data_IF_025577729087
#
_entry.id   IF_025577729087
#
_cell.length_a   1.000
_cell.length_b   1.000
_cell.length_c   1.000
_cell.angle_alpha   90.00
_cell.angle_beta   90.00
_cell.angle_gamma   90.00
#
_symmetry.space_group_name_H-M   'P 1'
#
loop_
_entity.id
_entity.type
_entity.pdbx_description
1 polymer ?
#
# COMPACT_ATOMS: atom_id res chain seq x y z
N UNK A 1 -3.77 -12.93 -0.84
CA UNK A 1 -2.78 -12.45 -2.55
C UNK A 1 -4.08 -12.54 -3.44
N UNK A 2 -4.32 -13.64 -3.77
CA UNK A 2 -5.68 -14.23 -4.70
C UNK A 2 -6.53 -13.31 -4.51
N UNK A 3 -7.23 -13.59 -3.16
CA UNK A 3 -8.39 -12.90 -3.17
C UNK A 3 -8.88 -11.05 -3.34
N UNK A 4 -7.63 -10.72 -3.31
CA UNK A 4 -7.12 -9.65 -3.16
C UNK A 4 -7.52 -9.00 -5.28
N UNK A 5 -6.29 -10.43 -5.99
CA UNK A 5 -6.53 -10.13 -7.06
C UNK A 5 -7.95 -10.31 -8.17
N UNK A 6 -8.42 -11.53 -7.35
CA UNK A 6 -9.45 -11.75 -7.87
C UNK A 6 -10.65 -10.12 -7.41
N UNK A 7 -10.67 -9.88 -6.33
CA UNK A 7 -11.57 -8.52 -6.18
C UNK A 7 -11.01 -7.33 -7.26
N UNK A 8 -10.10 -7.31 -7.84
CA UNK A 8 -8.95 -6.44 -8.20
C UNK A 8 -9.22 -6.83 -9.62
N UNK A 9 -10.10 -7.62 -10.55
CA UNK A 9 -10.15 -8.54 -11.72
C UNK A 9 -8.91 -9.14 -12.44
N UNK A 10 -7.91 -9.32 -11.69
CA UNK A 10 -6.47 -9.66 -11.83
C UNK A 10 -6.67 -11.41 -11.69
N UNK A 11 -7.48 -11.86 -11.63
CA UNK A 11 -7.60 -13.56 -11.65
C UNK A 11 -6.29 -14.12 -12.98
N UNK A 12 -6.75 -13.65 -13.76
CA UNK A 12 -6.03 -13.99 -15.20
C UNK A 12 -4.47 -14.23 -15.07
N UNK A 13 -4.06 -13.31 -13.86
CA UNK A 13 -2.54 -13.20 -14.02
C UNK A 13 -2.44 -14.52 -12.65
N UNK A 14 -2.87 -15.30 -12.84
CA UNK A 14 -2.25 -15.86 -11.44
C UNK A 14 -2.35 -17.21 -12.07
N UNK A 15 -2.61 -16.99 -13.14
CA UNK A 15 -2.56 -18.42 -14.18
C UNK A 15 -0.74 -18.72 -14.93
N UNK A 16 -0.48 -17.06 -15.11
CA UNK A 16 0.66 -16.74 -15.56
C UNK A 16 0.68 -16.37 -16.67
N UNK A 17 1.19 -15.58 -17.23
CA UNK A 17 1.30 -14.76 -18.79
C UNK A 17 1.08 -15.92 -19.77
N UNK A 18 1.75 -16.71 -20.05
CA UNK A 18 1.38 -17.93 -20.82
C UNK A 18 0.38 -18.64 -21.35
N UNK A 19 -0.41 -18.12 -19.99
CA UNK A 19 -1.97 -19.50 -19.84
C UNK A 19 -2.89 -18.37 -19.77
N UNK A 20 -2.66 -16.73 -19.63
CA UNK A 20 -3.79 -16.44 -19.90
C UNK A 20 -4.79 -16.62 -21.07
N UNK A 21 -5.92 -16.38 -20.72
CA UNK A 21 -6.90 -16.30 -22.05
C UNK A 21 -6.37 -15.39 -23.48
N UNK A 22 -6.31 -16.42 -24.35
CA UNK A 22 -5.88 -15.77 -25.96
C UNK A 22 -6.90 -14.81 -26.32
N UNK A 23 -8.66 -14.68 -26.09
CA UNK A 23 -9.65 -14.09 -25.56
C UNK A 23 -9.18 -12.26 -25.16
N UNK A 24 -8.26 -12.33 -24.79
CA UNK A 24 -7.90 -11.08 -24.24
C UNK A 24 -6.97 -10.51 -25.42
N UNK A 25 -7.34 -9.58 -25.28
CA UNK A 25 -6.02 -7.82 -26.21
C UNK A 25 -4.99 -7.91 -25.63
N UNK A 26 -3.94 -8.14 -26.18
CA UNK A 26 -2.52 -8.11 -25.92
C UNK A 26 -2.60 -6.91 -24.71
N UNK A 27 -3.09 -5.39 -25.39
CA UNK A 27 -2.94 -4.21 -24.25
C UNK A 27 -3.91 -4.50 -22.87
N UNK A 28 -4.81 -5.49 -23.05
CA UNK A 28 -6.10 -5.89 -22.05
C UNK A 28 -4.77 -6.60 -20.95
N UNK A 29 -4.11 -7.71 -21.23
CA UNK A 29 -3.60 -8.02 -20.98
C UNK A 29 -2.40 -7.47 -20.13
N UNK A 30 -1.86 -6.85 -20.91
CA UNK A 30 -0.74 -6.39 -20.24
C UNK A 30 -1.03 -5.14 -18.91
N UNK A 31 -2.13 -4.43 -19.39
CA UNK A 31 -2.68 -3.66 -18.25
C UNK A 31 -2.99 -4.54 -16.87
N UNK A 32 -3.87 -5.70 -16.81
CA UNK A 32 -3.76 -6.86 -15.94
C UNK A 32 -2.57 -6.98 -15.52
N UNK A 33 -1.48 -7.10 -15.58
CA UNK A 33 -0.38 -7.42 -15.76
C UNK A 33 0.41 -6.10 -14.60
N UNK A 34 0.06 -5.39 -15.20
CA UNK A 34 0.55 -4.17 -14.61
C UNK A 34 -0.42 -3.66 -12.96
N UNK A 35 -1.78 -4.15 -13.69
CA UNK A 35 -2.33 -3.51 -12.44
C UNK A 35 -2.34 -4.81 -11.09
N UNK A 36 -2.35 -5.72 -11.20
CA UNK A 36 -1.79 -6.68 -10.61
C UNK A 36 -0.20 -6.37 -9.87
N UNK A 37 0.74 -6.08 -10.47
CA UNK A 37 2.19 -5.24 -10.00
C UNK A 37 1.96 -4.44 -9.10
N UNK A 38 1.21 -3.44 -8.88
CA UNK A 38 0.40 -2.34 -8.38
C UNK A 38 -0.27 -2.85 -7.23
N UNK A 39 -1.12 -3.83 -7.18
CA UNK A 39 -1.59 -4.38 -6.21
C UNK A 39 -0.64 -4.87 -5.21
N UNK A 40 0.14 -5.87 -6.04
CA UNK A 40 1.19 -6.85 -4.79
C UNK A 40 2.07 -5.43 -4.47
N UNK A 41 2.44 -4.53 -5.16
CA UNK A 41 3.20 -3.29 -4.22
C UNK A 41 3.04 -2.75 -3.21
N UNK A 42 0.94 -2.51 -3.73
CA UNK A 42 0.43 -1.92 -2.50
C UNK A 42 0.16 -2.83 -1.60
N UNK A 43 0.13 -4.10 -1.82
CA UNK A 43 -0.24 -4.73 -0.42
C UNK A 43 1.00 -5.29 0.41
N UNK A 44 2.19 -5.26 -0.24
CA UNK A 44 3.31 -5.11 0.10
C UNK A 44 4.32 -4.07 0.95
N UNK A 45 3.63 -3.04 0.28
CA UNK A 45 3.73 -1.71 1.20
C UNK A 45 3.07 -1.56 2.18
N UNK A 46 1.44 -2.17 2.14
CA UNK A 46 0.80 -2.05 3.40
C UNK A 46 0.66 -3.13 4.38
N UNK A 47 1.38 -4.19 4.04
CA UNK A 47 1.56 -5.28 5.23
C UNK A 47 3.31 -4.59 6.21
N UNK A 48 3.74 -3.92 5.05
CA UNK A 48 5.40 -3.22 5.71
C UNK A 48 4.64 -2.06 6.62
N UNK A 49 3.87 -1.59 5.82
CA UNK A 49 3.42 0.26 6.78
C UNK A 49 2.66 -1.14 7.94
N UNK A 50 1.47 -1.67 8.03
CA UNK A 50 0.90 -2.29 9.18
C UNK A 50 2.44 -3.04 9.94
N UNK A 51 2.94 -3.84 9.58
CA UNK A 51 4.39 -3.42 10.90
C UNK A 51 4.70 -2.62 11.34
N UNK A 52 4.82 -1.41 10.75
CA UNK A 52 5.30 -0.18 10.85
C UNK A 52 4.12 0.27 12.02
N UNK A 53 3.07 0.37 11.25
CA UNK A 53 2.13 0.57 12.59
C UNK A 53 1.77 -0.15 13.81
N UNK A 54 2.29 -1.34 13.57
CA UNK A 54 2.23 -2.18 15.23
C UNK A 54 2.94 -1.02 16.40
N UNK A 55 3.24 -0.32 16.12
CA UNK A 55 2.04 0.56 16.82
C UNK A 55 2.84 1.60 18.74
N UNK A 56 3.87 0.80 19.17
CA UNK A 56 4.06 1.04 20.05
C UNK A 56 5.37 2.33 19.39
N UNK A 57 5.52 2.05 18.60
CA UNK A 57 7.19 3.06 18.82
C UNK A 57 6.08 4.28 17.31
N UNK A 58 4.60 3.84 16.22
CA UNK A 58 4.36 5.02 16.41
C UNK A 58 3.80 5.60 16.54
N UNK A 59 3.14 5.44 17.91
CA UNK A 59 2.25 6.23 18.96
C UNK A 59 3.41 6.78 19.87
N UNK A 60 4.57 6.38 20.26
CA UNK A 60 5.72 7.47 20.58
C UNK A 60 6.27 8.42 20.10
N UNK A 61 6.56 7.95 18.40
CA UNK A 61 6.50 9.34 17.75
C UNK A 61 5.73 10.02 17.72
N UNK A 62 4.59 10.16 17.18
CA UNK A 62 3.20 10.75 17.56
C UNK A 62 3.23 11.84 18.48
N UNK A 63 3.57 10.85 19.35
CA UNK A 63 3.02 11.70 20.68
C UNK A 63 4.76 12.90 21.17
N UNK A 64 5.54 12.08 20.38
CA UNK A 64 6.71 12.94 20.59
C UNK A 64 6.74 14.30 19.80
N UNK A 65 6.49 14.17 18.40
CA UNK A 65 5.88 15.40 17.61
C UNK A 65 5.30 16.24 18.17
N UNK A 66 3.59 15.82 18.56
CA UNK A 66 2.89 16.66 19.17
C UNK A 66 3.66 17.35 20.12
N UNK A 67 3.60 16.92 21.20
CA UNK A 67 4.47 17.37 22.81
C UNK A 67 5.71 18.75 22.22
N UNK A 68 6.46 18.45 21.00
CA UNK A 68 7.24 19.18 20.86
C UNK A 68 7.04 20.43 19.18
N UNK A 69 5.77 20.10 18.82
CA UNK A 69 4.91 21.31 18.42
C UNK A 69 3.89 22.15 18.92
N UNK A 70 3.64 21.67 20.26
CA UNK A 70 3.12 22.14 21.45
C UNK A 70 3.92 23.03 22.05
N UNK A 71 5.16 22.65 22.64
CA UNK A 71 6.16 23.39 22.97
C UNK A 71 6.34 24.27 22.38
N UNK A 72 6.94 24.38 20.86
CA UNK A 72 7.54 25.92 20.41
C UNK A 72 6.28 26.67 19.87
N UNK A 73 5.06 25.98 19.71
CA UNK A 73 3.52 26.82 19.84
C UNK A 73 3.56 27.81 21.22
N UNK A 74 4.02 27.38 22.77
CA UNK A 74 4.17 27.66 23.62
C UNK A 74 4.86 28.97 23.35
N UNK A 75 6.18 28.45 23.39
CA UNK A 75 7.16 29.73 23.03
C UNK A 75 7.00 31.12 23.07
N UNK A 76 6.88 30.52 21.31
CA UNK A 76 6.39 31.10 20.50
C UNK A 76 5.02 32.54 20.38
N UNK A 77 4.19 31.76 22.03
CA UNK A 77 3.11 32.85 22.34
C UNK A 77 3.68 33.77 23.64
N UNK A 78 4.93 33.75 24.08
CA UNK A 78 5.70 34.17 25.42
C UNK A 78 6.64 35.24 25.29
N UNK A 79 6.49 35.62 23.96
CA UNK A 79 7.26 36.73 23.15
C UNK A 79 5.81 37.96 23.11
#
# INVERSE_FOLDING_TARGET
>A
MEAILIQQECKEVLKGEVNMSLSLMPVEKNNMIDRARSVIILCLGDKTLREVANERIFVGISTRLESLYMAKSLAHKRV
#
